data_IF_068335437587
#
_entry.id   IF_068335437587
#
_cell.length_a   1.000
_cell.length_b   1.000
_cell.length_c   1.000
_cell.angle_alpha   90.00
_cell.angle_beta   90.00
_cell.angle_gamma   90.00
#
_symmetry.space_group_name_H-M   'P 1'
#
loop_
_entity.id
_entity.type
_entity.pdbx_description
1 polymer ?
#
# COMPACT_ATOMS: atom_id res chain seq x y z
N UNK A 1 -3.53 72.41 -45.98
CA UNK A 1 -4.46 71.81 -46.87
C UNK A 1 -4.63 70.62 -46.39
N UNK A 2 -6.08 71.52 -44.72
CA UNK A 2 -7.68 71.25 -45.66
C UNK A 2 -7.82 69.50 -45.87
N UNK A 3 -8.47 68.70 -44.98
CA UNK A 3 -9.72 69.10 -44.85
C UNK A 3 -10.70 68.39 -43.69
N UNK A 4 -11.10 68.80 -43.04
CA UNK A 4 -12.60 68.24 -41.66
C UNK A 4 -13.32 67.43 -43.21
N UNK A 5 -13.86 66.14 -42.51
CA UNK A 5 -15.22 66.25 -42.20
C UNK A 5 -15.28 65.29 -41.48
N UNK A 6 -16.73 65.42 -40.61
CA UNK A 6 -17.32 64.52 -39.50
C UNK A 6 -18.34 63.81 -39.90
N UNK A 7 -18.39 62.51 -39.13
CA UNK A 7 -19.58 62.02 -39.09
C UNK A 7 -19.41 61.04 -37.60
N UNK A 8 -20.77 61.65 -36.82
CA UNK A 8 -20.65 61.04 -35.53
C UNK A 8 -21.70 59.65 -35.97
N UNK A 9 -21.47 58.58 -34.90
CA UNK A 9 -22.52 57.77 -34.58
C UNK A 9 -22.27 56.75 -33.43
N UNK A 10 -23.16 57.32 -32.45
CA UNK A 10 -23.66 56.44 -31.26
C UNK A 10 -22.80 55.22 -30.44
N UNK A 11 -21.93 56.11 -29.34
CA UNK A 11 -21.82 55.09 -28.27
C UNK A 11 -23.45 54.16 -28.16
N UNK A 12 -23.66 53.23 -28.56
CA UNK A 12 -24.61 52.49 -27.78
C UNK A 12 -24.68 52.01 -26.41
N UNK A 13 -25.75 51.50 -25.91
CA UNK A 13 -25.95 51.54 -24.56
C UNK A 13 -24.46 50.65 -24.01
N UNK A 14 -24.20 50.64 -22.87
CA UNK A 14 -23.65 49.28 -22.10
C UNK A 14 -24.32 48.07 -21.95
N UNK A 15 -24.11 47.12 -22.85
CA UNK A 15 -24.88 45.59 -22.69
C UNK A 15 -24.50 45.28 -21.30
N UNK A 16 -26.00 45.06 -20.34
CA UNK A 16 -26.01 44.35 -19.21
C UNK A 16 -25.04 43.54 -19.18
N UNK A 17 -24.02 43.57 -18.63
CA UNK A 17 -23.14 42.19 -18.48
C UNK A 17 -24.30 41.28 -17.24
N UNK A 18 -23.88 39.88 -17.58
CA UNK A 18 -24.61 38.88 -16.98
C UNK A 18 -25.15 39.54 -15.41
N UNK A 19 -26.37 39.45 -15.12
CA UNK A 19 -26.53 39.67 -13.46
C UNK A 19 -26.07 38.85 -12.71
N UNK A 20 -24.67 38.68 -11.91
CA UNK A 20 -24.28 37.70 -11.21
C UNK A 20 -25.61 37.54 -9.97
N UNK A 21 -26.28 36.31 -10.28
CA UNK A 21 -27.77 35.93 -9.72
C UNK A 21 -26.87 35.99 -8.27
N UNK A 22 -27.31 36.61 -7.10
CA UNK A 22 -26.64 36.45 -6.16
C UNK A 22 -27.28 35.15 -5.47
N UNK A 23 -26.09 34.35 -4.91
CA UNK A 23 -26.02 33.28 -4.37
C UNK A 23 -27.33 33.03 -3.29
N UNK A 24 -28.03 32.22 -3.04
CA UNK A 24 -28.77 32.35 -2.14
C UNK A 24 -28.24 32.58 -0.84
N UNK A 25 -28.21 32.97 0.71
CA UNK A 25 -27.56 32.86 1.44
C UNK A 25 -27.76 31.50 1.59
N UNK A 26 -26.71 30.67 2.15
CA UNK A 26 -27.04 29.44 2.93
C UNK A 26 -27.83 29.63 4.16
N UNK A 27 -28.98 28.32 3.87
CA UNK A 27 -29.97 28.59 4.85
C UNK A 27 -29.85 28.78 6.40
N UNK A 28 -30.28 29.44 7.20
CA UNK A 28 -29.64 29.73 8.59
C UNK A 28 -29.69 28.59 9.23
N UNK A 29 -28.57 28.22 9.60
CA UNK A 29 -28.09 26.55 10.58
C UNK A 29 -29.52 26.05 11.24
N UNK A 30 -30.69 25.19 10.39
CA UNK A 30 -31.44 24.70 10.68
C UNK A 30 -30.45 23.34 10.88
N UNK A 31 -30.34 22.66 12.77
CA UNK A 31 -29.95 22.02 12.91
C UNK A 31 -29.10 21.10 12.28
N UNK A 32 -28.08 21.22 12.31
CA UNK A 32 -26.33 20.09 12.22
C UNK A 32 -26.93 19.12 13.19
N UNK A 33 -27.50 17.89 12.69
CA UNK A 33 -27.09 16.79 12.87
C UNK A 33 -26.22 16.55 13.83
N UNK A 34 -26.33 16.20 14.88
CA UNK A 34 -25.21 15.53 16.11
C UNK A 34 -24.52 14.76 15.53
N UNK A 35 -23.39 15.34 15.56
CA UNK A 35 -21.87 14.21 14.93
C UNK A 35 -22.31 13.02 15.47
N UNK A 36 -22.07 12.25 14.60
CA UNK A 36 -22.72 10.60 15.23
C UNK A 36 -21.22 10.15 16.26
N UNK A 37 -21.54 10.53 17.43
CA UNK A 37 -20.64 9.56 18.97
C UNK A 37 -19.98 8.16 18.44
N UNK A 38 -18.75 8.77 18.22
CA UNK A 38 -17.60 7.48 17.52
C UNK A 38 -18.52 6.22 18.51
N UNK A 39 -18.21 5.05 17.88
CA UNK A 39 -18.43 3.74 18.37
C UNK A 39 -17.44 3.33 19.20
N UNK A 40 -17.76 3.00 20.52
CA UNK A 40 -16.63 2.27 21.50
C UNK A 40 -16.00 0.89 20.68
N UNK A 41 -16.78 0.53 19.83
CA UNK A 41 -15.96 -0.47 19.16
C UNK A 41 -14.96 -0.24 18.16
N UNK A 42 -14.62 1.17 17.83
CA UNK A 42 -13.56 1.53 17.38
C UNK A 42 -12.07 2.00 18.45
N UNK A 43 -12.55 2.39 19.50
CA UNK A 43 -11.76 2.41 21.25
C UNK A 43 -11.22 0.62 21.11
N UNK A 44 -11.92 -0.06 20.30
CA UNK A 44 -11.73 -1.35 21.27
C UNK A 44 -10.43 -1.79 19.77
N UNK A 45 -11.09 -1.93 18.71
CA UNK A 45 -10.06 -2.35 17.48
C UNK A 45 -8.66 -1.12 17.74
N UNK A 46 -8.77 0.01 18.20
CA UNK A 46 -7.22 0.57 18.56
C UNK A 46 -7.01 -0.18 19.76
N UNK A 47 -7.35 -0.13 21.05
CA UNK A 47 -6.88 -1.28 21.70
C UNK A 47 -5.92 -2.33 21.10
N UNK A 48 -6.78 -3.28 20.14
CA UNK A 48 -6.27 -4.68 19.77
C UNK A 48 -5.34 -5.00 18.78
N UNK A 49 -5.19 -3.60 18.30
CA UNK A 49 -4.03 -2.91 17.41
C UNK A 49 -2.92 -2.71 18.38
N UNK A 50 -2.91 -2.37 19.15
CA UNK A 50 -1.91 -1.47 20.20
C UNK A 50 -1.45 -3.27 20.96
N UNK A 51 -2.31 -3.80 21.80
CA UNK A 51 -1.78 -4.96 21.86
C UNK A 51 -1.20 -5.83 20.79
N UNK A 52 -1.35 -6.24 19.94
CA UNK A 52 -1.22 -6.59 18.82
C UNK A 52 0.47 -6.85 18.65
N UNK A 53 0.41 -4.42 18.35
CA UNK A 53 1.82 -4.10 17.79
C UNK A 53 2.85 -4.15 19.01
N UNK A 54 2.34 -4.18 20.29
CA UNK A 54 3.10 -4.80 21.64
C UNK A 54 3.12 -5.97 21.57
N UNK A 55 2.95 -7.07 20.78
CA UNK A 55 3.32 -8.60 20.92
C UNK A 55 4.05 -8.76 19.74
N UNK A 56 4.15 -8.01 18.46
CA UNK A 56 5.21 -7.95 17.47
C UNK A 56 6.68 -7.24 18.20
N UNK A 57 6.29 -6.42 19.14
CA UNK A 57 7.58 -5.97 19.69
C UNK A 57 8.16 -6.76 20.00
N UNK A 58 7.97 -7.69 21.37
CA UNK A 58 8.11 -8.60 22.53
C UNK A 58 8.64 -9.50 21.69
N UNK A 59 7.72 -10.11 20.32
CA UNK A 59 8.79 -11.24 19.43
C UNK A 59 9.92 -11.01 19.07
N UNK A 60 10.23 -9.73 18.37
CA UNK A 60 11.15 -9.06 17.60
C UNK A 60 12.64 -9.05 19.14
N UNK A 61 11.98 -8.64 20.07
CA UNK A 61 12.72 -8.26 21.16
C UNK A 61 13.36 -9.94 21.24
N UNK A 62 12.65 -10.93 21.38
CA UNK A 62 12.85 -11.94 21.73
C UNK A 62 14.39 -12.42 20.98
N UNK A 63 13.72 -12.23 19.45
CA UNK A 63 14.66 -12.92 18.29
C UNK A 63 16.19 -12.13 18.14
N UNK A 64 16.74 -10.51 18.95
CA UNK A 64 17.15 -9.85 18.45
C UNK A 64 18.03 -10.31 19.74
N UNK A 65 17.69 -10.87 20.97
CA UNK A 65 17.92 -11.16 22.13
C UNK A 65 19.07 -12.68 21.82
N UNK A 66 18.42 -12.78 20.96
CA UNK A 66 18.63 -14.76 20.72
C UNK A 66 20.24 -14.68 19.53
N UNK A 67 19.63 -13.41 18.63
CA UNK A 67 20.80 -13.38 17.80
C UNK A 67 22.13 -12.78 18.64
N UNK A 68 21.82 -12.43 19.36
CA UNK A 68 23.18 -11.40 20.56
C UNK A 68 23.65 -12.44 21.74
N UNK A 69 22.82 -13.79 21.62
CA UNK A 69 23.49 -14.73 22.51
C UNK A 69 24.20 -15.68 21.62
N UNK A 70 23.70 -15.99 20.20
CA UNK A 70 24.31 -16.81 19.22
C UNK A 70 25.51 -15.97 18.97
N UNK A 71 26.10 -14.78 18.95
CA UNK A 71 27.09 -14.06 18.60
C UNK A 71 26.73 -14.10 16.54
N UNK A 72 25.76 -14.06 16.29
CA UNK A 72 24.95 -13.98 14.84
C UNK A 72 24.86 -12.09 15.01
N UNK A 73 24.44 -11.56 15.65
CA UNK A 73 24.27 -9.94 15.88
C UNK A 73 25.16 -9.58 14.91
N UNK A 74 24.29 -8.94 14.02
CA UNK A 74 25.36 -7.75 13.09
C UNK A 74 24.38 -6.81 12.54
N UNK A 75 25.09 -5.73 11.12
CA UNK A 75 24.56 -4.57 10.30
C UNK A 75 22.35 -5.38 10.29
N UNK A 76 22.56 -6.09 10.17
CA UNK A 76 20.98 -7.26 10.16
C UNK A 76 20.06 -6.66 11.11
N UNK A 77 20.70 -6.91 12.42
CA UNK A 77 20.18 -6.95 13.46
C UNK A 77 19.70 -5.48 13.81
N UNK A 78 20.15 -4.57 13.74
CA UNK A 78 19.84 -3.01 13.54
C UNK A 78 19.20 -2.68 12.71
N UNK A 79 19.25 -3.02 11.08
CA UNK A 79 17.81 -2.90 10.07
C UNK A 79 16.67 -3.85 10.59
N UNK A 80 16.32 -4.98 11.72
CA UNK A 80 15.74 -5.50 11.95
C UNK A 80 14.93 -4.44 13.01
N UNK A 81 15.79 -3.64 13.95
CA UNK A 81 15.46 -3.18 14.94
C UNK A 81 14.54 -1.72 14.27
N UNK A 82 15.30 -1.24 13.38
CA UNK A 82 14.77 -0.10 12.82
C UNK A 82 13.64 0.03 12.03
N UNK A 83 13.22 -1.14 11.46
CA UNK A 83 11.54 -1.53 10.81
C UNK A 83 11.21 -1.97 11.82
N UNK A 84 11.46 -2.70 13.20
CA UNK A 84 10.16 -2.72 13.85
C UNK A 84 9.51 -1.41 14.44
N UNK A 85 10.69 -0.70 15.00
CA UNK A 85 10.20 0.69 15.51
C UNK A 85 9.35 1.47 13.93
N UNK A 86 9.57 1.39 13.14
CA UNK A 86 9.22 2.40 11.80
C UNK A 86 7.54 1.44 11.68
N UNK A 87 7.63 0.26 11.79
CA UNK A 87 6.15 -0.75 11.86
C UNK A 87 5.46 0.30 12.83
N UNK A 88 5.70 -0.31 14.04
CA UNK A 88 5.04 0.27 14.97
C UNK A 88 4.36 1.16 14.83
N UNK A 89 5.45 2.42 14.60
CA UNK A 89 4.84 4.17 14.55
C UNK A 89 3.90 4.33 13.25
N UNK A 90 4.26 3.20 11.93
CA UNK A 90 3.23 3.72 11.13
C UNK A 90 1.71 2.73 11.84
N UNK A 91 1.87 1.34 12.16
CA UNK A 91 0.72 1.00 12.92
C UNK A 91 -0.59 1.80 13.76
N UNK A 92 0.74 2.37 14.58
CA UNK A 92 -0.18 3.22 15.78
C UNK A 92 -0.94 4.74 14.89
N UNK A 93 0.08 4.76 13.83
CA UNK A 93 -0.58 6.06 12.34
C UNK A 93 -1.54 5.72 12.22
N UNK A 94 -1.83 4.85 11.98
CA UNK A 94 -2.88 3.91 10.79
C UNK A 94 -4.01 3.84 12.12
N UNK A 95 -3.88 3.48 13.06
CA UNK A 95 -5.10 3.29 14.17
C UNK A 95 -5.13 4.89 14.89
N UNK A 96 -4.79 5.58 15.05
CA UNK A 96 -4.92 7.53 14.88
C UNK A 96 -5.79 7.85 13.67
N UNK A 97 -5.48 7.30 12.09
CA UNK A 97 -5.84 7.55 11.33
C UNK A 97 -7.46 7.43 11.53
N UNK A 98 -7.72 5.99 11.70
CA UNK A 98 -8.99 5.35 11.50
C UNK A 98 -10.45 5.90 12.79
N UNK A 99 -9.44 6.40 13.71
CA UNK A 99 -9.91 7.38 14.89
C UNK A 99 -10.60 8.53 14.67
N UNK A 100 -9.30 9.37 13.58
CA UNK A 100 -10.08 10.38 13.04
C UNK A 100 -11.22 9.70 11.79
N UNK A 101 -11.40 8.90 11.97
CA UNK A 101 -12.36 8.97 10.42
C UNK A 101 -12.38 8.31 9.62
N UNK A 102 -10.82 8.48 8.49
CA UNK A 102 -10.20 8.15 7.41
C UNK A 102 -9.88 7.17 7.10
N UNK A 103 -11.18 6.74 6.03
CA UNK A 103 -11.57 5.48 5.45
C UNK A 103 -9.78 4.53 5.23
N UNK A 104 -8.79 5.40 4.55
CA UNK A 104 -7.58 4.75 3.72
C UNK A 104 -7.20 4.16 5.47
N UNK A 105 -7.12 4.79 6.30
CA UNK A 105 -6.88 3.98 7.72
C UNK A 105 -7.45 2.58 8.36
N UNK A 106 -8.78 2.46 7.71
CA UNK A 106 -9.35 1.40 7.81
C UNK A 106 -8.78 -0.16 7.13
N UNK A 107 -8.72 0.57 5.68
CA UNK A 107 -8.31 -0.43 4.89
C UNK A 107 -7.15 -0.79 4.86
N UNK A 108 -5.49 0.30 5.26
CA UNK A 108 -4.32 0.04 5.60
C UNK A 108 -4.33 -1.32 6.85
N UNK A 109 -5.23 -0.44 7.84
CA UNK A 109 -5.05 -1.86 8.78
C UNK A 109 -5.93 -3.54 8.36
N UNK A 110 -6.52 -3.23 7.79
CA UNK A 110 -7.61 -4.33 7.18
C UNK A 110 -6.26 -4.95 6.35
N UNK A 111 -5.80 -4.24 5.44
CA UNK A 111 -4.89 -5.00 4.94
C UNK A 111 -3.52 -5.46 5.46
N UNK A 112 -2.85 -4.42 6.14
CA UNK A 112 -1.47 -5.66 7.45
C UNK A 112 -2.00 -6.22 7.70
N UNK A 113 -3.18 -6.27 8.70
CA UNK A 113 -3.41 -6.73 9.50
C UNK A 113 -3.70 -8.61 9.06
N UNK A 114 -4.58 -8.18 7.43
CA UNK A 114 -4.56 -10.17 7.06
C UNK A 114 -3.46 -10.05 5.92
N UNK A 115 -2.55 -9.08 5.82
CA UNK A 115 -0.62 -9.61 5.57
C UNK A 115 -0.33 -10.42 6.33
N UNK A 116 -0.23 -9.72 8.04
CA UNK A 116 0.18 -10.21 8.98
C UNK A 116 -0.31 -11.94 9.37
N UNK A 117 -1.46 -11.91 9.49
CA UNK A 117 -1.93 -13.18 9.66
C UNK A 117 -1.64 -14.32 8.66
N UNK A 118 -1.67 -14.07 7.54
CA UNK A 118 -0.59 -14.80 6.38
C UNK A 118 0.54 -14.96 6.41
N UNK A 119 1.19 -13.93 6.68
CA UNK A 119 2.67 -14.27 7.07
C UNK A 119 3.20 -14.95 8.21
N UNK A 120 2.78 -14.72 9.21
CA UNK A 120 2.37 -15.60 10.53
C UNK A 120 1.95 -17.10 10.30
N UNK A 121 0.80 -17.31 9.30
CA UNK A 121 0.21 -18.57 9.25
C UNK A 121 1.44 -19.44 7.92
N UNK A 122 1.75 -18.50 7.42
CA UNK A 122 2.87 -19.47 6.81
C UNK A 122 4.35 -20.24 7.37
N UNK A 123 4.61 -18.72 8.26
CA UNK A 123 5.87 -19.26 9.04
C UNK A 123 5.56 -20.38 10.12
N UNK A 124 4.08 -21.01 10.46
CA UNK A 124 4.18 -21.72 11.60
C UNK A 124 3.81 -22.78 10.69
N UNK A 125 3.38 -22.59 9.29
CA UNK A 125 3.23 -24.07 8.77
C UNK A 125 4.33 -24.25 7.74
N UNK A 126 5.66 -23.74 7.89
CA UNK A 126 7.10 -23.78 7.29
C UNK A 126 6.90 -23.82 6.04
N UNK A 127 6.01 -23.11 5.26
CA UNK A 127 6.01 -22.86 3.95
C UNK A 127 6.47 -21.55 3.43
N UNK A 128 7.31 -20.84 4.35
CA UNK A 128 7.57 -19.28 3.89
C UNK A 128 7.82 -18.19 5.16
N UNK A 129 8.99 -17.70 4.84
CA UNK A 129 9.23 -16.80 5.84
C UNK A 129 10.00 -17.24 6.21
N UNK A 130 11.04 -16.00 7.50
CA UNK A 130 11.94 -16.80 8.45
C UNK A 130 11.52 -17.52 9.56
N UNK A 131 12.15 -18.76 9.47
CA UNK A 131 11.98 -19.94 10.86
C UNK A 131 11.81 -19.58 11.94
N UNK A 132 10.49 -19.61 12.83
CA UNK A 132 10.48 -19.04 13.99
C UNK A 132 11.17 -20.07 14.63
N UNK A 133 11.97 -19.05 15.96
CA UNK A 133 13.37 -19.37 16.77
C UNK A 133 12.98 -20.08 17.73
N UNK A 134 12.30 -21.40 17.81
CA UNK A 134 11.50 -21.89 19.28
C UNK A 134 10.13 -21.71 19.65
N UNK A 135 10.23 -22.59 20.65
CA UNK A 135 8.64 -22.54 21.27
C UNK A 135 8.43 -21.00 22.03
N UNK A 136 9.01 -20.55 21.89
CA UNK A 136 7.99 -19.39 22.97
C UNK A 136 7.93 -18.59 21.61
N UNK A 137 8.39 -18.14 21.19
CA UNK A 137 8.30 -17.50 19.63
C UNK A 137 7.35 -17.71 18.85
N UNK A 138 7.02 -19.26 18.46
CA UNK A 138 5.66 -19.52 18.66
C UNK A 138 4.51 -19.41 19.22
N UNK A 139 4.66 -19.35 20.34
CA UNK A 139 2.99 -19.45 20.99
C UNK A 139 2.99 -17.33 21.03
N UNK A 140 3.97 -16.88 21.32
CA UNK A 140 3.49 -15.61 20.81
C UNK A 140 2.93 -14.63 19.16
N UNK A 141 3.68 -15.32 18.55
CA UNK A 141 3.38 -15.45 17.12
C UNK A 141 1.72 -15.99 17.44
N UNK A 142 1.01 -16.96 17.73
CA UNK A 142 0.23 -17.15 18.20
C UNK A 142 -0.96 -16.79 19.33
N UNK A 143 -0.32 -16.05 20.21
CA UNK A 143 -0.96 -15.11 21.55
C UNK A 143 -1.58 -14.18 20.21
N UNK A 144 -0.82 -13.22 19.73
CA UNK A 144 -1.00 -12.13 18.63
C UNK A 144 -1.94 -12.20 17.20
N UNK A 145 -2.38 -13.43 17.26
CA UNK A 145 -3.61 -14.24 16.37
C UNK A 145 -4.51 -13.94 16.81
N UNK A 146 -5.00 -13.78 18.41
CA UNK A 146 -6.65 -13.60 18.41
C UNK A 146 -6.76 -12.01 18.66
N UNK A 147 -5.83 -11.41 18.68
CA UNK A 147 -5.83 -9.49 19.38
C UNK A 147 -6.15 -9.15 18.11
N UNK A 148 -5.36 -9.54 16.67
CA UNK A 148 -5.13 -9.33 15.45
C UNK A 148 -6.75 -9.74 14.76
N UNK A 149 -6.99 -11.03 15.05
CA UNK A 149 -8.46 -11.23 14.54
C UNK A 149 -9.70 -10.40 15.36
N UNK A 150 -9.58 -10.31 16.62
CA UNK A 150 -10.68 -9.40 17.31
C UNK A 150 -10.61 -7.76 16.50
N UNK A 151 -9.42 -7.55 16.28
CA UNK A 151 -9.17 -5.91 15.86
C UNK A 151 -9.81 -6.08 14.62
N UNK A 152 -9.87 -6.77 13.30
CA UNK A 152 -9.88 -7.12 11.70
C UNK A 152 -11.43 -7.04 12.05
N UNK A 153 -12.31 -8.10 12.94
CA UNK A 153 -14.20 -8.38 13.15
C UNK A 153 -14.47 -6.95 13.55
N UNK A 154 -13.99 -6.29 14.47
CA UNK A 154 -14.36 -5.08 15.12
C UNK A 154 -14.44 -3.67 14.00
N UNK A 155 -13.16 -3.60 13.22
CA UNK A 155 -13.27 -2.92 11.99
C UNK A 155 -14.86 -2.65 11.36
N UNK A 156 -15.35 -4.10 11.28
CA UNK A 156 -16.27 -3.93 10.37
C UNK A 156 -17.87 -4.40 11.06
N UNK A 157 -17.66 -4.25 12.27
CA UNK A 157 -19.22 -3.94 12.84
C UNK A 157 -20.32 -3.53 12.61
N UNK A 158 -21.33 -3.35 12.34
CA UNK A 158 -22.05 -2.66 11.51
C UNK A 158 -22.52 -1.40 12.25
N UNK A 159 -21.95 -1.44 13.30
CA UNK A 159 -22.30 0.09 14.12
C UNK A 159 -20.52 1.16 13.51
N UNK A 160 -19.44 0.31 13.34
CA UNK A 160 -18.44 0.99 12.32
C UNK A 160 -18.77 1.46 11.30
N UNK A 161 -18.94 0.53 10.25
CA UNK A 161 -19.94 0.75 9.20
C UNK A 161 -20.66 2.02 9.28
N UNK A 162 -21.72 1.99 10.16
CA UNK A 162 -22.86 3.32 9.74
C UNK A 162 -21.90 4.12 10.23
N UNK A 163 -20.76 4.65 11.69
CA UNK A 163 -20.34 5.49 11.90
C UNK A 163 -19.58 6.20 10.05
N UNK A 164 -18.90 5.43 10.19
CA UNK A 164 -17.90 5.49 8.83
C UNK A 164 -18.32 5.54 7.51
N UNK A 165 -19.78 5.24 7.10
CA UNK A 165 -20.65 5.92 6.71
C UNK A 165 -21.00 7.29 6.78
N UNK A 166 -20.99 8.41 7.57
CA UNK A 166 -21.67 9.22 8.00
C UNK A 166 -20.63 10.15 7.85
N UNK A 167 -19.38 9.91 8.64
CA UNK A 167 -18.32 10.58 8.87
C UNK A 167 -17.42 10.90 6.98
N UNK A 168 -17.47 10.07 6.25
CA UNK A 168 -17.38 9.77 4.85
C UNK A 168 -17.77 11.22 4.03
N UNK A 169 -19.12 11.58 4.47
CA UNK A 169 -19.91 12.81 3.86
C UNK A 169 -19.17 14.35 4.12
N UNK A 170 -18.84 13.90 5.03
CA UNK A 170 -18.10 15.58 5.69
C UNK A 170 -15.92 15.55 5.29
N UNK A 171 -15.70 13.95 5.13
CA UNK A 171 -14.33 14.44 5.52
C UNK A 171 -13.61 14.61 3.96
N UNK A 172 -14.40 15.37 2.84
CA UNK A 172 -13.79 15.06 2.00
C UNK A 172 -12.24 15.98 1.74
N UNK A 173 -11.70 15.76 2.84
CA UNK A 173 -10.43 17.27 3.07
C UNK A 173 -9.39 16.60 3.54
N UNK A 174 -8.74 15.52 2.48
CA UNK A 174 -7.21 15.56 1.85
C UNK A 174 -6.76 17.02 1.24
N UNK A 175 -6.10 17.56 1.67
CA UNK A 175 -5.86 18.91 1.22
C UNK A 175 -5.17 18.85 0.23
N UNK A 176 -5.35 19.68 -0.87
CA UNK A 176 -4.83 19.47 -2.54
C UNK A 176 -3.22 19.09 -2.34
N UNK A 177 -2.63 19.98 -1.85
CA UNK A 177 -0.91 19.71 -1.45
C UNK A 177 -0.70 18.62 -0.99
N UNK A 178 -1.18 17.87 -0.01
CA UNK A 178 -0.76 16.88 0.66
C UNK A 178 -1.20 15.37 -0.31
N UNK A 179 -2.45 15.44 -1.49
CA UNK A 179 -2.62 14.60 -2.13
C UNK A 179 -1.53 14.88 -3.45
N UNK A 180 -0.96 15.93 -3.91
CA UNK A 180 0.36 15.87 -5.00
C UNK A 180 1.59 15.14 -4.07
N UNK A 181 1.34 16.22 -2.65
CA UNK A 181 2.96 15.38 -2.01
C UNK A 181 3.18 13.86 -1.96
N UNK A 182 2.06 13.05 -1.82
CA UNK A 182 1.80 11.84 -1.76
C UNK A 182 1.70 11.01 -2.81
N UNK A 183 1.14 11.35 -3.96
CA UNK A 183 0.99 11.31 -5.31
C UNK A 183 2.53 11.32 -5.74
N UNK A 184 3.33 12.42 -5.26
CA UNK A 184 4.92 12.34 -5.84
C UNK A 184 5.33 11.43 -4.99
N UNK A 185 5.52 11.09 -4.02
CA UNK A 185 6.64 10.09 -3.26
C UNK A 185 5.87 8.46 -3.68
N UNK A 186 4.23 8.48 -3.98
CA UNK A 186 3.88 7.29 -5.09
C UNK A 186 4.83 6.82 -5.84
N UNK A 187 4.80 7.86 -6.85
CA UNK A 187 5.50 8.00 -7.90
C UNK A 187 6.94 7.48 -8.03
N UNK A 188 7.50 8.30 -7.37
CA UNK A 188 9.00 8.07 -6.76
C UNK A 188 9.51 6.84 -6.35
N UNK A 189 8.74 6.31 -5.04
CA UNK A 189 8.74 5.26 -4.59
C UNK A 189 8.59 3.87 -5.49
N UNK A 190 7.73 3.99 -6.61
CA UNK A 190 7.36 3.19 -7.53
C UNK A 190 8.16 3.29 -8.75
N UNK A 191 8.86 3.92 -9.29
CA UNK A 191 9.90 4.23 -10.00
C UNK A 191 10.98 3.48 -9.15
N UNK A 192 11.63 3.87 -8.22
CA UNK A 192 12.25 2.93 -7.57
C UNK A 192 12.70 1.68 -7.11
N UNK A 193 11.27 1.28 -7.14
CA UNK A 193 11.36 0.02 -6.62
C UNK A 193 11.01 -1.07 -8.07
N UNK A 194 10.80 -0.48 -9.21
CA UNK A 194 10.55 -0.63 -10.53
C UNK A 194 12.56 -0.86 -10.96
N UNK A 195 13.46 -0.40 -10.89
CA UNK A 195 14.93 0.20 -11.10
C UNK A 195 15.36 -0.86 -10.33
N UNK A 196 14.99 -1.13 -8.85
CA UNK A 196 15.63 -2.16 -7.58
C UNK A 196 15.94 -3.72 -8.60
N UNK A 197 13.89 -3.79 -8.77
CA UNK A 197 13.87 -5.06 -9.58
C UNK A 197 14.76 -5.49 -10.80
N UNK A 198 14.67 -4.17 -11.22
CA UNK A 198 15.25 -4.81 -12.71
C UNK A 198 16.84 -4.53 -12.37
N UNK A 199 17.56 -4.08 -11.51
CA UNK A 199 18.88 -4.33 -11.36
C UNK A 199 19.07 -5.79 -10.62
N UNK A 200 18.34 -6.21 -10.00
CA UNK A 200 18.39 -7.46 -9.52
C UNK A 200 18.08 -8.60 -10.71
N UNK A 201 17.45 -7.89 -11.42
CA UNK A 201 17.27 -8.93 -12.90
C UNK A 201 18.68 -9.38 -13.51
N UNK A 202 19.10 -7.87 -13.65
CA UNK A 202 20.14 -7.89 -14.53
C UNK A 202 21.08 -8.59 -13.66
N UNK A 203 21.44 -8.14 -12.58
CA UNK A 203 22.87 -8.78 -11.66
C UNK A 203 22.39 -10.03 -11.79
N UNK A 204 21.09 -11.24 -11.46
CA UNK A 204 20.86 -12.08 -11.10
C UNK A 204 21.26 -12.96 -12.89
N UNK A 205 21.09 -11.96 -14.45
CA UNK A 205 21.23 -12.78 -15.52
C UNK A 205 23.02 -12.71 -15.11
N UNK A 206 23.70 -11.86 -14.99
CA UNK A 206 25.26 -11.33 -15.17
C UNK A 206 25.94 -12.53 -13.98
N UNK A 207 25.03 -13.00 -12.86
CA UNK A 207 25.66 -13.98 -11.86
C UNK A 207 25.27 -15.41 -12.27
N UNK A 208 24.23 -15.58 -13.46
CA UNK A 208 24.23 -17.21 -14.05
C UNK A 208 25.05 -16.98 -15.33
N UNK A 209 25.23 -15.56 -16.15
CA UNK A 209 26.09 -15.94 -17.12
C UNK A 209 27.66 -16.22 -16.81
N UNK A 210 28.28 -15.40 -16.08
CA UNK A 210 29.46 -15.07 -15.87
C UNK A 210 29.93 -16.43 -15.37
N UNK A 211 31.51 -16.47 -15.82
CA UNK A 211 32.80 -17.58 -15.75
C UNK A 211 33.44 -16.94 -14.62
N UNK A 212 33.72 -16.23 -14.15
CA UNK A 212 34.18 -15.54 -12.78
C UNK A 212 33.79 -15.58 -11.49
N UNK A 213 34.35 -16.44 -10.49
CA UNK A 213 33.87 -16.88 -9.29
C UNK A 213 33.68 -15.54 -8.41
N UNK A 214 34.55 -14.59 -8.79
CA UNK A 214 34.65 -13.51 -7.80
C UNK A 214 33.40 -12.18 -8.08
N UNK A 215 33.20 -12.44 -9.76
CA UNK A 215 32.61 -11.60 -10.27
C UNK A 215 31.12 -12.09 -9.39
N UNK A 216 30.37 -13.48 -9.68
CA UNK A 216 29.42 -14.33 -9.30
C UNK A 216 29.24 -13.74 -7.95
N UNK A 217 29.79 -13.90 -7.06
CA UNK A 217 29.68 -13.42 -5.47
C UNK A 217 29.58 -12.77 -5.36
N UNK A 218 30.31 -11.30 -6.10
CA UNK A 218 29.81 -9.77 -5.51
C UNK A 218 28.40 -9.58 -6.31
N UNK A 219 27.61 -10.32 -7.55
CA UNK A 219 26.18 -9.97 -7.87
C UNK A 219 25.78 -10.66 -6.47
N UNK A 220 25.43 -11.83 -6.19
CA UNK A 220 24.92 -12.29 -5.04
C UNK A 220 25.04 -11.53 -3.70
N UNK A 221 25.65 -11.65 -3.58
CA UNK A 221 26.63 -10.56 -2.34
C UNK A 221 25.90 -8.97 -2.47
N UNK A 222 25.92 -8.45 -3.77
CA UNK A 222 25.26 -7.02 -3.59
C UNK A 222 23.50 -6.91 -3.70
N UNK A 223 23.07 -8.09 -4.30
CA UNK A 223 21.20 -8.41 -3.92
C UNK A 223 21.14 -8.83 -2.70
N UNK A 224 21.58 -9.72 -2.21
CA UNK A 224 21.35 -9.68 -0.45
C UNK A 224 21.41 -8.02 0.29
N UNK A 225 22.10 -7.39 0.10
CA UNK A 225 22.10 -5.79 0.52
C UNK A 225 21.04 -5.32 0.00
N UNK A 226 20.77 -5.54 -1.20
CA UNK A 226 19.68 -4.63 -1.82
C UNK A 226 18.47 -4.99 -1.30
N UNK A 227 18.33 -6.49 -1.28
CA UNK A 227 17.01 -7.09 -0.76
C UNK A 227 17.00 -6.74 0.73
N UNK A 228 17.64 -6.88 1.76
CA UNK A 228 17.55 -6.96 3.13
C UNK A 228 17.43 -4.77 3.07
N UNK A 229 18.10 -3.87 2.47
CA UNK A 229 17.20 -2.61 2.46
C UNK A 229 16.26 -1.88 2.32
N UNK A 230 16.46 -2.37 0.64
CA UNK A 230 15.33 -1.55 0.20
C UNK A 230 14.57 -2.71 -0.50
N UNK A 231 14.08 -4.10 -0.87
CA UNK A 231 13.11 -4.55 -1.54
C UNK A 231 11.76 -4.65 -0.45
N UNK A 232 12.03 -4.72 0.71
CA UNK A 232 11.11 -5.11 1.61
C UNK A 232 10.12 -3.77 1.79
N UNK A 233 11.40 -2.62 2.12
CA UNK A 233 11.08 -1.22 2.38
C UNK A 233 10.41 -0.63 1.28
N UNK A 234 10.20 -0.93 0.11
CA UNK A 234 10.18 0.08 -1.24
C UNK A 234 8.58 -0.94 -1.59
N UNK A 235 8.46 -2.01 -1.69
CA UNK A 235 7.12 -2.73 -1.83
C UNK A 235 6.39 -2.19 -1.10
N UNK A 236 6.47 -2.15 0.69
CA UNK A 236 5.66 -1.63 1.67
C UNK A 236 5.33 -0.29 1.21
N UNK A 237 6.43 0.85 1.16
CA UNK A 237 6.20 1.86 0.79
C UNK A 237 5.17 2.40 -0.28
N UNK A 238 5.15 1.59 -1.51
CA UNK A 238 4.57 1.62 -2.83
C UNK A 238 2.76 1.25 -1.82
N UNK A 239 2.71 -0.02 -1.65
CA UNK A 239 1.71 -0.04 -1.41
C UNK A 239 0.80 0.66 0.13
N UNK A 240 1.65 1.16 0.67
CA UNK A 240 1.00 1.99 1.88
C UNK A 240 0.16 3.47 1.09
N UNK A 241 1.36 4.31 -0.04
CA UNK A 241 1.38 5.22 -0.61
C UNK A 241 -0.25 4.96 -1.68
N UNK A 242 0.06 3.86 -2.26
CA UNK A 242 -1.00 3.10 -3.24
C UNK A 242 -2.63 3.09 -2.95
N UNK A 243 -2.50 2.85 -1.19
CA UNK A 243 -3.94 2.62 -0.47
C UNK A 243 -4.30 4.34 -0.16
N UNK A 244 -3.22 4.77 0.43
CA UNK A 244 -3.68 6.12 0.72
C UNK A 244 -4.15 7.63 -0.45
N UNK A 245 -3.51 7.39 -1.58
CA UNK A 245 -3.82 7.79 -2.86
C UNK A 245 -5.38 7.06 -3.34
N UNK A 246 -5.10 5.72 -3.54
CA UNK A 246 -6.31 5.46 -4.18
C UNK A 246 -7.95 5.49 -2.81
N UNK A 247 -7.78 5.05 -1.54
CA UNK A 247 -8.75 5.14 -0.74
C UNK A 247 -9.24 6.52 -0.04
N UNK A 248 -7.78 7.01 -0.06
CA UNK A 248 -7.65 8.91 0.44
C UNK A 248 -8.63 9.49 -1.06
N UNK A 249 -8.81 9.47 -2.09
CA UNK A 249 -8.83 10.05 -2.95
C UNK A 249 -10.55 9.86 -3.47
N UNK A 250 -11.32 10.38 -4.41
CA UNK A 250 -12.19 10.25 -4.75
C UNK A 250 -12.98 9.05 -5.83
N UNK A 251 -12.04 8.37 -6.09
CA UNK A 251 -12.19 7.31 -6.92
C UNK A 251 -12.12 5.99 -6.31
N UNK A 252 -12.29 5.70 -5.08
CA UNK A 252 -12.68 4.48 -4.02
C UNK A 252 -11.51 3.23 -4.70
N UNK A 253 -10.76 2.93 -4.26
CA UNK A 253 -9.72 1.44 -4.44
C UNK A 253 -10.39 0.21 -5.21
N UNK A 254 -11.77 0.31 -5.08
CA UNK A 254 -12.60 -0.76 -5.28
C UNK A 254 -13.61 -0.33 -6.66
N UNK A 255 -13.65 0.92 -7.35
CA UNK A 255 -14.75 1.03 -7.30
C UNK A 255 -14.35 1.25 -9.09
N UNK A 256 -12.64 1.02 -9.43
CA UNK A 256 -12.27 1.07 -10.85
C UNK A 256 -11.63 -0.11 -11.22
N UNK A 257 -11.58 -1.09 -11.96
CA UNK A 257 -11.22 -2.38 -12.45
C UNK A 257 -9.51 -2.31 -12.45
N UNK A 258 -9.24 -1.42 -13.20
CA UNK A 258 -7.81 -0.85 -13.51
C UNK A 258 -7.33 -0.48 -11.98
N UNK A 259 -8.00 -0.12 -10.79
CA UNK A 259 -7.05 0.33 -9.33
C UNK A 259 -7.14 -0.79 -8.86
N UNK A 260 -8.22 -1.57 -9.17
CA UNK A 260 -8.14 -3.23 -7.93
C UNK A 260 -7.30 -3.92 -8.93
N UNK A 261 -6.78 -4.28 -10.06
CA UNK A 261 -5.70 -4.91 -11.15
C UNK A 261 -4.52 -4.77 -10.11
N UNK A 262 -4.13 -3.37 -10.59
CA UNK A 262 -3.07 -2.91 -9.60
C UNK A 262 -2.84 -2.88 -8.16
N UNK A 263 -3.90 -2.93 -7.37
CA UNK A 263 -3.21 -3.15 -6.34
C UNK A 263 -3.45 -4.84 -5.80
N UNK A 264 -4.06 -5.39 -6.44
CA UNK A 264 -3.82 -6.98 -6.14
C UNK A 264 -2.44 -7.49 -7.02
N UNK A 265 -2.48 -6.84 -8.49
CA UNK A 265 -0.77 -7.44 -9.09
C UNK A 265 0.59 -6.46 -7.98
N UNK A 266 -0.02 -5.58 -7.31
CA UNK A 266 1.51 -5.15 -6.31
C UNK A 266 1.60 -5.95 -5.24
N UNK A 267 0.48 -6.75 -4.76
CA UNK A 267 0.50 -7.54 -3.42
C UNK A 267 0.78 -9.10 -4.09
N UNK A 268 0.76 -9.23 -5.10
CA UNK A 268 1.29 -10.30 -5.84
C UNK A 268 2.66 -10.45 -6.06
N UNK A 269 2.86 -9.53 -6.28
CA UNK A 269 4.92 -9.11 -6.78
C UNK A 269 5.07 -8.85 -5.31
N UNK A 270 4.76 -7.89 -4.30
CA UNK A 270 5.48 -7.89 -2.85
C UNK A 270 5.23 -9.28 -2.22
N UNK A 271 4.57 -10.30 -2.54
CA UNK A 271 4.61 -11.72 -1.91
C UNK A 271 5.90 -12.56 -2.81
N UNK A 272 5.81 -12.45 -4.24
CA UNK A 272 6.62 -12.84 -4.66
C UNK A 272 8.15 -12.90 -4.47
N UNK A 273 8.41 -11.63 -4.35
CA UNK A 273 9.57 -11.07 -3.53
C UNK A 273 9.93 -11.76 -2.00
N UNK A 274 8.86 -11.09 -1.56
CA UNK A 274 9.17 -12.05 0.04
C UNK A 274 9.18 -13.66 -0.33
N UNK A 275 8.61 -14.67 -0.03
CA UNK A 275 8.21 -15.87 -0.68
C UNK A 275 9.12 -16.97 -1.16
N UNK A 276 9.79 -15.80 -2.90
CA UNK A 276 10.31 -16.38 -3.48
C UNK A 276 11.75 -16.29 -3.89
N UNK A 277 11.99 -14.46 -4.61
CA UNK A 277 12.79 -14.05 -4.61
C UNK A 277 13.79 -13.73 -2.91
N UNK A 278 13.56 -13.60 -2.13
CA UNK A 278 14.27 -13.60 -0.78
C UNK A 278 14.84 -14.60 -0.45
N UNK A 279 14.02 -16.07 -0.18
CA UNK A 279 14.64 -17.44 -0.23
C UNK A 279 15.33 -17.78 -1.16
N UNK A 280 15.38 -17.13 -2.62
CA UNK A 280 16.77 -17.32 -3.83
C UNK A 280 18.06 -16.55 -3.56
N UNK A 281 17.61 -15.50 -2.81
CA UNK A 281 19.19 -15.14 -2.99
C UNK A 281 19.97 -15.30 -1.53
N UNK A 282 18.93 -16.02 -0.32
CA UNK A 282 19.78 -16.73 0.16
C UNK A 282 20.41 -17.63 0.11
N UNK A 283 19.31 -18.42 -0.62
CA UNK A 283 20.31 -19.56 -1.41
C UNK A 283 21.54 -19.49 -2.21
N UNK A 284 20.96 -18.63 -3.33
CA UNK A 284 22.45 -18.28 -3.91
C UNK A 284 23.59 -17.80 -2.83
N UNK A 285 23.43 -17.23 -1.62
CA UNK A 285 24.48 -16.78 -0.96
C UNK A 285 25.30 -17.77 -0.11
N UNK A 286 24.51 -18.78 0.18
CA UNK A 286 24.80 -19.89 1.06
C UNK A 286 25.52 -20.89 0.21
N UNK A 287 25.24 -21.30 -1.37
CA UNK A 287 26.29 -21.85 -2.01
C UNK A 287 27.61 -21.15 -2.24
N UNK A 288 27.20 -20.18 -2.75
CA UNK A 288 28.35 -18.97 -2.53
C UNK A 288 29.59 -19.08 -1.83
N UNK A 289 29.07 -18.85 -0.03
CA UNK A 289 29.91 -19.05 0.98
C UNK A 289 30.65 -20.46 1.02
N UNK A 290 30.02 -21.60 0.55
CA UNK A 290 30.00 -22.76 0.33
C UNK A 290 31.03 -23.36 -0.49
N UNK A 291 31.73 -22.29 -1.71
CA UNK A 291 32.38 -22.53 -2.44
C UNK A 291 31.85 -23.16 -3.87
N UNK A 292 30.63 -23.17 -3.99
CA UNK A 292 30.10 -23.81 -5.34
C UNK A 292 30.78 -23.65 -6.41
N UNK A 293 30.42 -24.33 -7.68
CA UNK A 293 31.43 -24.34 -8.66
C UNK A 293 30.36 -22.82 -9.43
N UNK A 294 31.27 -22.29 -10.34
CA UNK A 294 30.78 -20.91 -11.07
C UNK A 294 29.74 -21.19 -12.00
N UNK A 295 29.93 -22.46 -12.56
CA UNK A 295 28.96 -23.03 -13.72
C UNK A 295 28.86 -24.46 -13.60
N UNK A 296 27.34 -25.18 -13.88
CA UNK A 296 27.10 -26.47 -14.33
C UNK A 296 26.66 -27.62 -12.58
N UNK A 297 26.47 -26.30 -12.01
CA UNK A 297 26.20 -26.64 -10.63
C UNK A 297 24.75 -26.20 -10.13
N UNK A 298 24.68 -26.26 -8.40
CA UNK A 298 22.92 -25.80 -8.04
C UNK A 298 23.40 -24.22 -8.26
N UNK A 299 24.16 -23.42 -8.17
CA UNK A 299 24.02 -22.11 -8.21
C UNK A 299 23.77 -21.28 -9.74
N UNK A 300 23.91 -22.32 -10.46
CA UNK A 300 23.36 -22.02 -11.64
C UNK A 300 21.94 -22.41 -11.87
N UNK A 301 21.48 -22.91 -11.60
CA UNK A 301 19.93 -23.44 -11.51
C UNK A 301 19.18 -22.31 -10.56
N UNK A 302 19.68 -22.08 -9.07
CA UNK A 302 19.13 -20.75 -8.24
C UNK A 302 19.48 -19.13 -9.34
N UNK A 303 20.49 -19.35 -9.90
CA UNK A 303 20.99 -17.75 -10.57
C UNK A 303 19.80 -17.90 -11.68
N UNK A 304 19.41 -18.36 -12.57
CA UNK A 304 17.87 -18.83 -13.58
C UNK A 304 17.19 -18.67 -13.21
N UNK A 305 16.85 -19.14 -12.01
CA UNK A 305 15.03 -19.12 -11.14
C UNK A 305 14.93 -17.74 -10.71
N UNK A 306 15.75 -17.49 -10.33
CA UNK A 306 16.25 -15.41 -9.51
C UNK A 306 15.94 -15.32 -10.73
N UNK A 307 16.74 -15.16 -11.75
CA UNK A 307 16.13 -14.21 -13.17
C UNK A 307 14.89 -14.44 -13.87
N UNK A 308 14.45 -15.91 -13.69
CA UNK A 308 13.19 -15.94 -14.26
C UNK A 308 11.75 -15.20 -13.34
N UNK A 309 12.26 -15.03 -11.90
CA UNK A 309 11.17 -14.53 -10.88
C UNK A 309 11.38 -13.15 -10.95
N UNK A 310 12.55 -12.57 -11.08
CA UNK A 310 12.77 -11.11 -10.96
C UNK A 310 12.40 -10.39 -12.46
N UNK A 311 12.33 -11.22 -13.50
CA UNK A 311 11.62 -11.36 -14.85
C UNK A 311 9.99 -10.85 -15.12
N UNK A 312 9.65 -12.18 -14.44
CA UNK A 312 8.25 -11.65 -13.94
C UNK A 312 7.85 -10.80 -13.30
N UNK A 313 8.30 -9.81 -11.74
CA UNK A 313 8.22 -8.92 -11.62
C UNK A 313 8.66 -7.48 -12.33
N UNK A 314 9.40 -7.74 -13.09
CA UNK A 314 9.59 -6.24 -14.00
C UNK A 314 7.95 -6.49 -14.75
N UNK A 315 8.24 -7.29 -15.09
CA UNK A 315 6.58 -7.31 -16.51
C UNK A 315 5.57 -7.08 -16.19
N UNK A 316 5.49 -7.52 -14.61
CA UNK A 316 4.38 -7.16 -13.49
C UNK A 316 4.04 -5.57 -13.45
N UNK A 317 5.39 -5.04 -13.16
CA UNK A 317 5.34 -3.56 -12.34
C UNK A 317 5.14 -2.29 -14.10
N UNK A 318 5.80 -3.03 -15.27
CA UNK A 318 5.69 -2.62 -16.27
C UNK A 318 3.97 -2.22 -16.59
N UNK A 319 3.51 -3.90 -16.79
CA UNK A 319 1.94 -3.97 -16.91
C UNK A 319 1.42 -3.02 -16.09
N UNK A 320 1.36 -2.90 -14.68
CA UNK A 320 0.70 -2.07 -14.11
C UNK A 320 0.90 -0.68 -14.40
N UNK A 321 2.23 -0.48 -14.75
CA UNK A 321 2.46 0.99 -15.52
C UNK A 321 2.25 1.35 -16.66
N UNK A 322 1.81 0.12 -17.61
CA UNK A 322 0.80 0.30 -18.84
C UNK A 322 -0.50 0.55 -18.62
N UNK A 323 -0.73 0.07 -16.97
CA UNK A 323 -2.41 -0.22 -17.28
C UNK A 323 -2.85 1.24 -16.45
N UNK A 324 -2.04 2.22 -15.85
CA UNK A 324 -2.05 3.29 -15.17
C UNK A 324 -2.18 4.35 -16.49
N UNK A 325 -1.33 4.31 -17.35
CA UNK A 325 -1.36 5.36 -18.60
C UNK A 325 -2.48 5.17 -19.57
N UNK A 326 -2.99 4.05 -19.80
CA UNK A 326 -3.72 3.79 -20.85
C UNK A 326 -5.03 3.44 -20.24
N UNK A 327 -5.46 3.21 -19.05
CA UNK A 327 -6.64 2.70 -18.23
C UNK A 327 -7.99 2.24 -19.15
N UNK A 328 -7.33 1.02 -19.01
CA UNK A 328 -8.40 0.14 -20.39
C UNK A 328 -9.87 0.11 -20.20
N UNK A 329 -9.68 0.22 -18.73
CA UNK A 329 -11.31 -0.76 -18.15
C UNK A 329 -11.89 0.35 -16.94
N UNK A 330 -13.26 0.56 -17.42
CA UNK A 330 -14.17 1.14 -16.67
C UNK A 330 -14.48 0.97 -15.35
N UNK A 331 -15.84 1.52 -14.63
CA UNK A 331 -16.16 0.91 -13.14
C UNK A 331 -16.88 -0.18 -13.12
N UNK A 332 -16.12 -0.77 -11.81
CA UNK A 332 -16.79 -2.01 -10.98
C UNK A 332 -18.18 -2.09 -10.88
N UNK A 333 -18.69 -3.40 -10.62
CA UNK A 333 -19.54 -3.55 -10.26
C UNK A 333 -20.71 -2.34 -9.03
N UNK A 334 -19.57 -2.41 -7.97
CA UNK A 334 -19.79 -1.46 -6.53
C UNK A 334 -19.64 -0.38 -7.04
N UNK A 335 -19.16 -0.09 -7.81
CA UNK A 335 -19.26 1.19 -8.70
C UNK A 335 -20.36 1.56 -9.18
N UNK A 336 -20.58 1.01 -10.55
CA UNK A 336 -21.82 0.95 -10.90
C UNK A 336 -22.98 1.05 -9.92
N UNK A 337 -23.47 0.83 -8.77
CA UNK A 337 -24.30 0.64 -7.76
C UNK A 337 -24.30 1.79 -7.21
N UNK A 338 -22.92 2.42 -6.75
CA UNK A 338 -23.37 3.69 -6.01
C UNK A 338 -23.17 5.24 -7.12
N UNK A 339 -23.32 4.63 -8.56
CA UNK A 339 -23.49 5.76 -9.66
C UNK A 339 -25.28 6.67 -9.49
N UNK A 340 -24.71 8.02 -8.93
CA UNK A 340 -26.03 8.85 -8.84
C UNK A 340 -27.05 8.77 -10.20
N UNK A 341 -26.40 8.39 -11.15
CA UNK A 341 -27.82 7.78 -12.59
C UNK A 341 -28.52 6.87 -11.98
N UNK A 342 -27.94 5.87 -11.17
CA UNK A 342 -29.30 5.03 -10.74
C UNK A 342 -30.47 5.49 -9.70
N UNK A 343 -29.95 6.24 -8.58
CA UNK A 343 -30.70 7.03 -7.42
C UNK A 343 -31.65 8.01 -8.16
N UNK A 344 -31.42 8.59 -9.48
CA UNK A 344 -31.81 9.96 -10.03
C UNK A 344 -33.05 8.86 -10.75
N UNK A 345 -32.74 7.62 -11.44
CA UNK A 345 -33.48 6.90 -12.52
C UNK A 345 -34.95 6.11 -11.67
N UNK A 346 -34.68 5.84 -10.04
CA UNK A 346 -35.22 5.12 -9.26
C UNK A 346 -36.07 6.23 -8.86
N UNK A 347 -36.16 7.42 -8.09
CA UNK A 347 -36.86 8.42 -7.86
C UNK A 347 -37.85 9.18 -8.76
N UNK A 348 -37.11 9.50 -10.51
CA UNK A 348 -37.99 9.36 -11.41
C UNK A 348 -39.11 8.32 -11.80
N UNK A 349 -38.95 6.96 -11.16
CA UNK A 349 -40.16 6.03 -11.70
C UNK A 349 -40.78 6.06 -10.49
N UNK A 350 -40.33 6.12 -9.08
CA UNK A 350 -41.62 6.68 -7.91
C UNK A 350 -42.63 7.79 -8.29
N UNK A 351 -42.01 9.15 -8.89
CA UNK A 351 -42.80 9.95 -9.07
C UNK A 351 -43.57 10.18 -10.58
N UNK A 352 -43.11 9.12 -11.18
CA UNK A 352 -44.46 8.56 -12.35
C UNK A 352 -45.42 7.73 -11.88
N UNK A 353 -45.50 7.04 -10.70
CA UNK A 353 -46.48 6.21 -10.47
C UNK A 353 -47.43 6.68 -8.95
N UNK A 354 -47.53 7.72 -8.67
CA UNK A 354 -48.05 8.24 -7.63
C UNK A 354 -49.02 9.44 -8.56
#
# INVERSE_FOLDING_TARGET
MSTTDRTERSRGPQAAGPTRVARPAPPAAADAAPVPRRPTAVGWAYAMVIVATLAAIASNVFEIAHQVETGVAGAATTGDLTLTIAFCALFGFFAEMLRAGRQWGRVLLTVFTSLGLLFTGLGLARLGGRPLVGPLQASLAVASLIPSVIGLVLLYVPSVNRWMASVREDSRTISQRLRKAVLTAHVGISVGWLGLVTGMFAMSVAGATTHNAEQQAAMYRTMSMLDEIFLGMTSMFALITGIVVGAGTKWRLLHRRWVAVKFFLTMAVMMLGFSVIHQQILRANELVDAGATVRGGELDTVGWTMAGSALLAVLCLVFMTAVSTYKPWGLTDRGRRHSPAKSARASRKDDRQS
#
